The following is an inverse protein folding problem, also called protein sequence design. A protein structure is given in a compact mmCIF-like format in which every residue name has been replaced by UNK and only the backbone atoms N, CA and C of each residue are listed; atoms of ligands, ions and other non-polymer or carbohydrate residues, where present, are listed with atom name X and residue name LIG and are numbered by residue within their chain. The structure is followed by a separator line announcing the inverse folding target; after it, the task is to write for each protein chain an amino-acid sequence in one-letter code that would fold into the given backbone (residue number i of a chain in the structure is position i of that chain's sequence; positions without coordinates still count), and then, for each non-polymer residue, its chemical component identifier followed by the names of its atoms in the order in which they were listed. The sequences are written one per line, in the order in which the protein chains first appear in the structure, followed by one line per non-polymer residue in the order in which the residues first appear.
data_IF_128831016441
#
_entry.id   IF_128831016441
#
_cell.length_a   1.000
_cell.length_b   1.000
_cell.length_c   1.000
_cell.angle_alpha   90.00
_cell.angle_beta   90.00
_cell.angle_gamma   90.00
#
_symmetry.space_group_name_H-M   'P 1'
#
loop_
_entity.id
_entity.type
_entity.pdbx_description
1 polymer ?
#
# COMPACT_ATOMS: atom_id res chain seq x y z
N UNK A 1 -7.52 -4.59 15.24
CA UNK A 1 -7.00 -3.40 15.64
C UNK A 1 -5.56 -4.13 16.30
N UNK A 2 -5.34 -3.68 17.43
CA UNK A 2 -4.59 -3.99 18.08
C UNK A 2 -3.90 -4.89 17.98
N UNK A 3 -4.48 -6.36 18.35
CA UNK A 3 -3.63 -7.87 18.04
C UNK A 3 -3.24 -7.79 16.28
N UNK A 4 -4.20 -7.51 15.75
CA UNK A 4 -3.40 -7.41 14.38
C UNK A 4 -1.83 -6.76 13.73
N UNK A 5 -1.68 -5.41 15.03
CA UNK A 5 -0.83 -4.86 15.03
C UNK A 5 0.26 -5.49 15.34
N UNK A 6 0.02 -6.26 16.18
CA UNK A 6 0.89 -7.02 17.59
C UNK A 6 1.74 -8.02 16.74
N UNK A 7 0.72 -8.84 16.13
CA UNK A 7 0.81 -10.33 15.10
C UNK A 7 1.94 -9.38 13.76
N UNK A 8 1.45 -8.46 13.14
CA UNK A 8 2.04 -7.68 11.93
C UNK A 8 3.75 -7.57 12.25
N UNK A 9 3.78 -6.91 13.76
CA UNK A 9 5.11 -6.31 13.91
C UNK A 9 5.93 -7.70 14.36
N UNK A 10 5.45 -8.64 15.09
CA UNK A 10 5.77 -10.28 15.02
C UNK A 10 5.99 -10.57 13.87
N UNK A 11 5.57 -10.62 12.44
CA UNK A 11 6.10 -10.79 11.82
C UNK A 11 6.70 -10.41 11.33
N UNK A 12 7.09 -8.80 11.23
CA UNK A 12 7.96 -7.89 10.52
C UNK A 12 9.69 -8.16 11.48
N UNK A 13 9.58 -8.16 12.81
CA UNK A 13 10.33 -8.47 13.56
C UNK A 13 11.40 -9.81 12.97
N UNK A 14 10.59 -11.12 12.93
CA UNK A 14 10.96 -12.18 12.72
C UNK A 14 11.20 -12.56 11.17
N UNK A 15 10.66 -11.65 10.10
CA UNK A 15 11.37 -11.50 9.21
C UNK A 15 12.84 -10.54 9.11
N UNK A 16 12.80 -9.58 10.11
CA UNK A 16 14.03 -9.23 9.87
C UNK A 16 15.26 -9.95 10.86
N UNK A 17 14.67 -10.56 11.93
CA UNK A 17 15.81 -11.40 12.87
C UNK A 17 15.57 -12.70 11.66
N UNK A 18 15.31 -13.12 10.66
CA UNK A 18 15.47 -14.26 9.99
C UNK A 18 17.04 -14.48 9.16
N UNK A 19 17.64 -13.63 8.46
CA UNK A 19 18.91 -14.06 8.12
C UNK A 19 19.63 -14.09 9.34
N UNK A 20 19.47 -13.10 9.94
CA UNK A 20 20.53 -13.21 11.87
C UNK A 20 20.23 -14.63 12.33
N UNK A 21 19.54 -15.28 12.16
CA UNK A 21 19.10 -16.69 12.61
C UNK A 21 19.72 -17.44 11.65
N UNK A 22 19.34 -17.48 10.48
CA UNK A 22 19.79 -18.19 9.19
C UNK A 22 21.32 -18.36 9.57
N UNK A 23 21.84 -17.29 10.02
CA UNK A 23 23.70 -17.14 10.34
C UNK A 23 24.15 -17.75 10.77
N UNK A 24 23.51 -17.69 12.39
CA UNK A 24 23.78 -18.43 13.29
C UNK A 24 23.81 -19.83 13.34
N UNK A 25 22.67 -20.19 12.74
CA UNK A 25 22.43 -21.94 12.21
C UNK A 25 23.64 -22.59 11.15
N UNK A 26 24.00 -21.70 10.40
CA UNK A 26 24.70 -21.90 9.63
C UNK A 26 26.22 -22.08 9.95
N UNK A 27 26.66 -21.30 10.67
CA UNK A 27 28.06 -21.28 11.66
C UNK A 27 27.92 -22.51 12.60
N UNK A 28 26.72 -22.79 13.18
CA UNK A 28 26.46 -23.74 13.97
C UNK A 28 26.64 -25.37 13.46
N UNK A 29 26.56 -25.76 12.48
CA UNK A 29 25.71 -26.48 11.38
C UNK A 29 27.38 -26.59 11.06
N UNK A 30 28.03 -25.82 10.33
CA UNK A 30 29.56 -25.72 10.25
C UNK A 30 30.29 -26.07 10.62
N UNK A 31 30.31 -25.74 12.07
CA UNK A 31 31.60 -26.17 13.19
C UNK A 31 31.05 -27.62 14.15
N UNK A 32 29.98 -27.88 13.85
CA UNK A 32 30.02 -29.47 14.52
C UNK A 32 29.93 -30.61 13.73
N UNK A 33 29.36 -30.08 12.64
CA UNK A 33 29.53 -31.29 11.31
C UNK A 33 28.93 -32.34 11.41
N UNK A 34 27.92 -32.75 13.13
CA UNK A 34 26.71 -33.87 12.75
C UNK A 34 25.69 -33.63 12.45
N UNK A 35 25.17 -34.48 12.43
CA UNK A 35 23.43 -35.16 11.90
C UNK A 35 22.47 -34.60 12.87
N UNK A 36 23.19 -34.51 14.22
CA UNK A 36 22.46 -34.05 15.47
C UNK A 36 22.01 -32.36 15.43
N UNK A 37 23.32 -31.50 14.60
CA UNK A 37 23.59 -30.15 14.69
C UNK A 37 22.53 -29.78 13.51
N UNK A 38 22.59 -30.43 12.53
CA UNK A 38 21.33 -30.73 11.01
C UNK A 38 20.19 -30.85 11.42
N UNK A 39 19.62 -31.43 12.19
CA UNK A 39 18.71 -32.05 13.01
C UNK A 39 18.00 -30.43 13.32
N UNK A 40 18.80 -30.05 14.62
CA UNK A 40 18.55 -28.99 15.18
C UNK A 40 18.41 -27.65 14.54
N UNK A 41 19.21 -27.72 13.34
CA UNK A 41 19.18 -26.31 12.84
C UNK A 41 17.76 -26.38 11.78
N UNK A 42 17.41 -27.42 10.97
CA UNK A 42 16.03 -27.97 10.19
C UNK A 42 14.58 -27.23 11.05
N UNK A 43 15.16 -28.01 12.26
CA UNK A 43 13.92 -27.65 13.49
C UNK A 43 14.10 -25.77 13.67
N UNK A 44 15.29 -25.55 14.35
CA UNK A 44 14.66 -23.97 14.46
C UNK A 44 14.66 -23.38 13.54
N UNK A 45 15.09 -23.53 12.23
CA UNK A 45 14.21 -23.29 10.95
C UNK A 45 12.86 -23.40 10.39
N UNK A 46 12.27 -24.43 10.83
CA UNK A 46 11.06 -24.80 10.65
C UNK A 46 10.24 -23.77 11.77
N UNK A 47 10.60 -23.81 13.26
CA UNK A 47 10.13 -22.98 13.92
C UNK A 47 10.00 -21.68 13.75
N UNK A 48 11.15 -20.77 13.23
CA UNK A 48 11.10 -19.94 12.81
C UNK A 48 9.92 -19.76 11.40
N UNK A 49 9.94 -20.29 10.48
CA UNK A 49 9.13 -20.27 9.39
C UNK A 49 7.48 -20.11 9.54
N UNK A 50 7.57 -21.17 10.60
CA UNK A 50 6.09 -21.80 10.82
C UNK A 50 5.71 -19.96 11.59
N UNK A 51 6.31 -19.41 12.68
CA UNK A 51 6.15 -18.76 13.69
C UNK A 51 5.33 -17.71 12.60
N UNK A 52 6.48 -17.29 11.78
CA UNK A 52 6.49 -16.13 10.77
C UNK A 52 5.21 -16.32 10.10
N UNK A 53 4.59 -17.17 9.11
CA UNK A 53 3.97 -17.63 8.92
C UNK A 53 2.72 -17.48 9.19
N UNK A 54 2.32 -18.32 10.36
CA UNK A 54 1.58 -18.44 11.32
C UNK A 54 0.92 -16.73 11.89
N UNK A 55 1.89 -15.82 12.38
CA UNK A 55 2.04 -14.70 13.02
C UNK A 55 1.45 -13.42 11.71
N UNK A 56 1.87 -13.53 10.53
CA UNK A 56 1.46 -13.14 9.28
C UNK A 56 -0.33 -13.47 8.72
N UNK A 57 -0.88 -15.17 8.70
CA UNK A 57 -1.71 -15.52 8.88
C UNK A 57 -3.33 -15.00 9.73
N UNK A 58 -2.61 -14.92 10.73
CA UNK A 58 -3.50 -14.43 11.89
C UNK A 58 -3.67 -12.78 11.77
N UNK A 59 -2.78 -12.42 11.98
CA UNK A 59 -2.33 -10.91 11.60
C UNK A 59 -3.37 -10.59 10.31
N UNK A 60 -3.23 -10.74 9.32
CA UNK A 60 -4.29 -10.88 8.08
C UNK A 60 -5.39 -10.59 8.40
N UNK A 61 -5.73 -11.70 8.57
CA UNK A 61 -7.05 -12.51 9.37
C UNK A 61 -7.85 -11.47 9.93
N UNK A 62 -7.08 -10.96 11.31
CA UNK A 62 -7.70 -9.89 12.13
C UNK A 62 -7.83 -8.57 11.43
N UNK A 63 -6.97 -8.30 10.63
CA UNK A 63 -7.08 -7.23 9.93
C UNK A 63 -8.41 -7.02 8.65
N UNK A 64 -8.34 -7.95 7.84
CA UNK A 64 -9.32 -7.99 6.60
C UNK A 64 -10.70 -7.93 7.81
N UNK A 65 -11.24 -8.56 8.33
CA UNK A 65 -12.62 -8.68 9.37
C UNK A 65 -12.42 -7.89 10.02
N UNK A 66 -11.33 -6.44 10.75
CA UNK A 66 -11.55 -5.51 11.22
C UNK A 66 -11.99 -4.83 9.62
N UNK A 67 -11.49 -4.53 8.86
CA UNK A 67 -11.48 -3.66 7.42
C UNK A 67 -13.25 -3.82 7.15
N UNK A 68 -13.39 -4.93 6.74
CA UNK A 68 -14.43 -5.57 6.30
C UNK A 68 -16.07 -5.17 7.15
N UNK A 69 -15.87 -5.44 8.20
CA UNK A 69 -16.52 -5.09 9.40
C UNK A 69 -16.69 -3.49 9.47
N UNK A 70 -16.31 -2.56 9.86
CA UNK A 70 -15.91 -1.17 9.95
C UNK A 70 -16.13 -0.12 8.37
N UNK A 71 -16.05 -0.80 7.46
CA UNK A 71 -16.60 -0.68 6.15
C UNK A 71 -17.97 -1.02 6.06
N UNK A 72 -18.70 -2.51 6.23
CA UNK A 72 -19.68 -2.67 6.49
C UNK A 72 -20.91 -1.61 7.41
N UNK A 73 -20.37 -1.28 8.51
CA UNK A 73 -20.44 -0.34 9.21
C UNK A 73 -20.68 1.11 9.01
N UNK A 74 -19.90 1.47 7.99
CA UNK A 74 -19.86 2.97 7.10
C UNK A 74 -21.14 2.94 5.73
N UNK A 75 -21.13 2.12 5.56
CA UNK A 75 -22.17 1.98 4.24
C UNK A 75 -23.29 1.80 4.97
N UNK A 76 -23.88 0.99 6.23
CA UNK A 76 -24.87 1.24 5.81
C UNK A 76 -25.40 2.23 7.02
N UNK A 77 -24.34 3.32 7.82
CA UNK A 77 -24.95 4.62 8.30
C UNK A 77 -25.08 5.82 7.19
N UNK A 78 -24.36 5.73 6.30
CA UNK A 78 -24.01 6.70 5.07
C UNK A 78 -25.32 6.00 4.40
N UNK A 79 -25.87 4.93 3.72
CA UNK A 79 -27.13 4.65 3.49
C UNK A 79 -28.36 4.69 4.13
N UNK A 80 -28.16 4.17 5.53
CA UNK A 80 -29.36 5.14 6.59
C UNK A 80 -29.72 6.31 6.56
N UNK A 81 -28.78 7.32 6.80
CA UNK A 81 -28.62 8.56 6.75
C UNK A 81 -29.32 9.57 5.57
N UNK A 82 -28.93 8.65 4.04
CA UNK A 82 -29.53 8.89 2.74
C UNK A 82 -31.06 8.85 2.45
N UNK A 83 -31.49 6.90 3.17
CA UNK A 83 -32.92 6.95 3.08
C UNK A 83 -33.59 8.24 4.41
N UNK A 84 -33.29 8.84 5.15
CA UNK A 84 -34.15 9.74 6.26
C UNK A 84 -35.09 10.49 5.26
N UNK A 85 -36.33 10.32 5.43
CA UNK A 85 -37.29 11.32 5.15
C UNK A 85 -37.15 12.77 5.10
N UNK A 86 -36.46 13.14 6.02
CA UNK A 86 -35.65 14.76 6.50
C UNK A 86 -34.80 15.30 5.04
N UNK A 87 -35.59 16.64 4.60
CA UNK A 87 -35.14 17.10 3.82
C UNK A 87 -33.73 18.08 4.25
N UNK A 88 -32.81 17.53 4.16
CA UNK A 88 -31.05 18.01 4.48
C UNK A 88 -31.03 19.00 2.96
N UNK A 89 -30.80 20.16 3.52
CA UNK A 89 -30.15 20.64 2.60
C UNK A 89 -28.77 20.36 1.95
N UNK A 90 -27.97 19.30 1.66
CA UNK A 90 -27.23 19.09 1.21
C UNK A 90 -27.27 18.92 -0.80
N UNK A 91 -26.40 19.99 -1.14
CA UNK A 91 -26.38 19.57 -3.01
C UNK A 91 -25.41 18.67 -3.24
N UNK A 92 -26.28 17.17 -3.00
CA UNK A 92 -25.47 16.04 -3.61
C UNK A 92 -26.52 15.64 -4.25
N UNK A 93 -26.29 15.08 -5.48
CA UNK A 93 -26.69 14.14 -6.26
C UNK A 93 -26.67 13.06 -5.92
N UNK A 94 -28.18 12.01 -6.16
CA UNK A 94 -28.27 10.47 -5.81
C UNK A 94 -27.53 9.69 -5.84
N UNK A 95 -26.65 10.05 -7.17
CA UNK A 95 -25.35 8.90 -7.26
C UNK A 95 -24.20 9.30 -6.47
N UNK A 96 -23.95 10.55 -5.99
CA UNK A 96 -22.64 11.25 -5.24
C UNK A 96 -22.87 10.32 -4.13
N UNK A 97 -24.13 10.33 -3.28
CA UNK A 97 -24.35 9.46 -1.74
C UNK A 97 -24.61 7.86 -2.34
N UNK A 98 -24.75 7.73 -3.13
CA UNK A 98 -24.22 5.98 -3.69
C UNK A 98 -22.67 6.06 -3.46
N UNK A 99 -21.98 6.97 -4.03
CA UNK A 99 -20.14 6.60 -4.33
C UNK A 99 -19.92 7.09 -3.34
N UNK A 100 -20.67 7.75 -2.26
CA UNK A 100 -19.83 7.89 -1.01
C UNK A 100 -19.95 6.60 -0.09
N UNK A 101 -21.32 6.09 -0.31
CA UNK A 101 -21.89 5.30 0.64
C UNK A 101 -21.13 4.04 0.54
N UNK A 102 -20.32 3.83 -0.99
CA UNK A 102 -19.51 2.58 -1.50
C UNK A 102 -18.21 2.95 -1.33
N UNK A 103 -17.60 4.07 -1.78
CA UNK A 103 -16.23 3.84 -1.96
C UNK A 103 -15.36 4.72 -0.64
N UNK A 104 -15.75 6.18 -0.60
CA UNK A 104 -15.27 7.04 0.26
C UNK A 104 -15.49 5.70 2.10
N UNK A 105 -16.43 5.21 1.83
CA UNK A 105 -17.03 4.18 2.80
C UNK A 105 -15.36 2.87 3.03
N UNK A 106 -15.20 2.62 1.95
CA UNK A 106 -13.93 1.77 2.10
C UNK A 106 -12.79 2.38 2.04
N UNK A 107 -12.05 3.22 1.26
CA UNK A 107 -10.78 4.20 1.51
C UNK A 107 -11.04 4.35 2.95
N UNK A 108 -12.13 4.69 3.60
CA UNK A 108 -12.13 5.21 5.31
C UNK A 108 -11.67 4.10 5.62
N UNK A 109 -12.60 2.84 5.52
CA UNK A 109 -11.68 1.38 6.51
C UNK A 109 -10.66 1.08 6.05
N UNK A 110 -9.90 1.23 5.12
CA UNK A 110 -8.53 1.01 4.82
C UNK A 110 -7.34 1.50 5.51
N UNK A 111 -8.01 2.64 6.57
CA UNK A 111 -6.52 3.34 7.43
C UNK A 111 -6.44 1.81 8.59
N UNK A 112 -7.34 0.69 8.51
CA UNK A 112 -7.05 -0.27 9.74
C UNK A 112 -5.95 -1.16 9.17
N UNK A 113 -5.71 -1.15 7.88
CA UNK A 113 -4.85 -1.99 7.36
C UNK A 113 -3.51 -1.30 7.48
N UNK A 114 -3.60 -0.44 7.26
CA UNK A 114 -2.45 1.15 6.73
C UNK A 114 -1.49 1.21 7.80
N UNK A 115 -2.38 1.58 8.86
CA UNK A 115 -1.91 1.68 10.60
C UNK A 115 -0.74 0.96 11.15
N UNK A 116 -1.44 -0.51 11.47
CA UNK A 116 -1.01 -2.11 11.88
C UNK A 116 0.53 -1.79 10.76
N UNK A 117 0.37 -1.71 9.50
CA UNK A 117 1.65 -2.26 8.56
C UNK A 117 2.20 -0.59 8.66
N UNK A 118 2.65 0.27 8.63
CA UNK A 118 3.47 1.35 8.97
C UNK A 118 4.03 0.74 10.39
N UNK A 119 3.28 0.65 11.54
CA UNK A 119 3.73 0.52 12.98
C UNK A 119 4.98 -0.41 12.82
N UNK A 120 4.69 -1.65 12.01
CA UNK A 120 4.88 -3.34 11.74
C UNK A 120 6.47 -2.51 11.37
N UNK A 121 6.51 -1.90 10.47
CA UNK A 121 7.83 -1.61 9.68
C UNK A 121 8.48 -0.76 10.14
N UNK A 122 7.99 0.29 11.20
CA UNK A 122 8.90 0.95 12.11
C UNK A 122 9.84 0.03 13.21
N UNK A 123 8.75 -0.97 13.53
CA UNK A 123 9.28 -2.01 14.91
C UNK A 123 10.39 -2.58 13.89
N UNK A 124 10.47 -3.14 12.64
CA UNK A 124 11.57 -3.60 11.81
C UNK A 124 12.67 -2.89 11.81
N UNK A 125 12.40 -1.96 11.07
CA UNK A 125 13.56 -0.80 10.68
C UNK A 125 14.29 -0.31 12.02
N UNK A 126 13.60 -0.13 13.41
CA UNK A 126 14.32 0.00 14.63
C UNK A 126 14.97 -1.89 14.89
N UNK A 127 14.92 -2.58 14.72
CA UNK A 127 15.06 -4.16 14.80
C UNK A 127 16.32 -4.42 14.15
N UNK A 128 16.54 -3.79 13.00
CA UNK A 128 17.50 -4.22 11.88
C UNK A 128 18.44 -2.68 12.36
N UNK A 129 18.47 -1.76 12.10
CA UNK A 129 19.08 -0.09 12.90
C UNK A 129 19.98 -0.94 14.07
N UNK A 130 19.31 -1.74 15.19
CA UNK A 130 19.76 -2.06 16.57
C UNK A 130 21.00 -3.13 16.35
N UNK A 131 20.61 -4.24 15.57
CA UNK A 131 20.80 -5.37 15.45
C UNK A 131 22.44 -5.16 14.41
N UNK A 132 22.18 -4.41 13.39
CA UNK A 132 23.86 -3.95 12.61
C UNK A 132 24.19 -2.46 13.76
N UNK A 133 23.80 -1.81 14.51
CA UNK A 133 24.01 -1.20 15.70
C UNK A 133 24.95 -1.81 16.61
N UNK A 134 24.45 -2.91 16.97
CA UNK A 134 25.47 -3.47 17.97
C UNK A 134 26.63 -4.30 16.94
N UNK A 135 26.42 -4.30 16.37
CA UNK A 135 27.91 -5.12 15.37
C UNK A 135 29.09 -3.86 14.69
N UNK A 136 28.08 -3.06 14.59
CA UNK A 136 29.15 -1.71 14.59
C UNK A 136 28.11 -0.51 14.32
N UNK A 137 28.22 0.44 15.24
CA UNK A 137 28.25 2.13 14.93
C UNK A 137 27.48 2.55 14.14
N UNK A 138 28.38 2.57 13.06
CA UNK A 138 28.55 2.76 11.74
C UNK A 138 27.19 2.42 10.52
N UNK A 139 27.24 1.00 10.90
CA UNK A 139 25.89 0.33 9.71
C UNK A 139 24.81 0.51 10.54
N UNK A 140 24.54 0.61 11.78
CA UNK A 140 23.35 0.72 12.22
C UNK A 140 22.47 3.09 11.84
N UNK A 141 23.72 3.29 12.03
CA UNK A 141 23.52 5.11 11.30
C UNK A 141 23.19 4.94 9.98
N UNK A 142 24.05 3.99 9.24
CA UNK A 142 23.99 4.17 7.52
C UNK A 142 22.44 3.67 7.46
N UNK A 143 21.67 2.45 7.95
CA UNK A 143 20.71 2.23 8.02
C UNK A 143 19.63 3.42 7.77
N UNK A 144 19.62 3.66 8.81
CA UNK A 144 19.05 4.96 9.97
C UNK A 144 18.43 6.29 8.57
N UNK A 145 20.10 6.63 8.35
CA UNK A 145 20.11 7.89 7.45
C UNK A 145 19.42 7.24 6.09
N UNK A 146 19.70 6.07 5.73
CA UNK A 146 19.84 5.53 4.16
C UNK A 146 18.30 5.26 3.96
N UNK A 147 17.46 4.97 5.24
CA UNK A 147 15.97 4.44 5.54
C UNK A 147 14.96 6.08 5.68
N UNK A 148 15.93 7.44 6.40
CA UNK A 148 15.03 8.33 6.33
C UNK A 148 15.22 9.07 5.07
N UNK A 149 16.93 9.15 4.19
CA UNK A 149 16.45 9.79 3.10
C UNK A 149 15.49 9.02 1.95
N UNK A 150 15.94 7.85 2.02
CA UNK A 150 14.89 6.83 1.14
C UNK A 150 13.48 7.16 1.09
N UNK A 151 12.87 7.65 2.29
CA UNK A 151 11.24 7.68 2.58
C UNK A 151 11.02 9.58 2.43
N UNK A 152 12.47 10.49 2.78
CA UNK A 152 12.31 11.61 1.93
C UNK A 152 12.19 11.82 0.51
N UNK A 153 13.04 11.26 -0.24
CA UNK A 153 12.75 11.02 -1.55
C UNK A 153 11.29 10.72 -2.72
N UNK A 154 10.70 9.35 -1.37
CA UNK A 154 9.75 9.08 -1.95
C UNK A 154 8.48 9.71 -1.44
N UNK A 155 8.71 10.41 -0.33
CA UNK A 155 7.57 11.36 0.19
C UNK A 155 7.08 12.34 -0.92
N UNK A 156 8.30 13.17 -1.15
CA UNK A 156 8.55 14.53 -2.01
C UNK A 156 8.03 13.98 -3.16
N UNK A 157 8.39 12.83 -3.83
CA UNK A 157 7.69 11.99 -4.75
C UNK A 157 5.92 11.81 -4.67
N UNK A 158 5.89 11.20 -3.90
CA UNK A 158 4.48 10.98 -3.12
C UNK A 158 3.67 12.39 -3.25
N UNK A 159 4.01 13.06 -2.76
CA UNK A 159 3.62 14.55 -2.42
C UNK A 159 3.48 14.88 -3.82
N UNK A 160 4.50 15.05 -5.03
CA UNK A 160 3.70 15.85 -6.55
C UNK A 160 3.57 14.77 -7.15
N UNK A 161 3.09 13.45 -6.80
CA UNK A 161 1.86 12.74 -7.42
C UNK A 161 0.87 12.78 -7.01
N UNK A 162 0.65 12.87 -5.65
CA UNK A 162 -0.66 13.23 -5.08
C UNK A 162 -1.39 14.36 -5.27
N UNK A 163 -0.69 15.56 -5.39
CA UNK A 163 -1.24 16.73 -6.10
C UNK A 163 -1.75 17.12 -6.91
N UNK A 164 -0.74 16.11 -8.18
CA UNK A 164 -0.91 16.14 -10.00
C UNK A 164 -2.42 15.15 -9.59
N UNK A 165 -2.62 13.95 -9.48
CA UNK A 165 -3.13 12.93 -9.15
C UNK A 165 -4.64 13.83 -8.81
N UNK A 166 -4.78 14.41 -8.00
CA UNK A 166 -5.97 14.66 -7.61
C UNK A 166 -6.86 16.23 -8.38
N UNK A 167 -6.07 17.04 -8.66
CA UNK A 167 -6.74 17.64 -9.94
C UNK A 167 -6.84 16.99 -11.14
N UNK A 168 -5.88 16.03 -11.42
CA UNK A 168 -6.20 14.86 -12.46
C UNK A 168 -7.19 14.31 -12.64
N UNK A 169 -7.56 13.56 -11.19
CA UNK A 169 -8.79 12.65 -11.18
C UNK A 169 -10.31 13.89 -11.30
N UNK A 170 -10.11 15.06 -10.65
CA UNK A 170 -11.07 16.15 -10.61
C UNK A 170 -11.22 16.64 -12.09
N UNK A 171 -10.04 16.49 -12.84
CA UNK A 171 -10.51 16.79 -14.53
C UNK A 171 -10.98 16.08 -15.41
N UNK A 172 -10.95 14.64 -15.00
CA UNK A 172 -11.41 13.30 -15.30
C UNK A 172 -12.95 13.41 -14.96
N UNK A 173 -13.48 13.27 -13.91
CA UNK A 173 -14.43 13.23 -13.32
C UNK A 173 -15.33 14.62 -13.41
N UNK A 174 -15.13 15.72 -13.76
CA UNK A 174 -15.71 16.66 -14.48
C UNK A 174 -16.20 16.38 -16.00
N UNK A 175 -14.95 16.03 -17.08
CA UNK A 175 -15.23 15.06 -18.02
C UNK A 175 -16.11 14.58 -18.10
N UNK A 176 -15.99 12.91 -17.13
CA UNK A 176 -17.20 12.31 -16.92
C UNK A 176 -18.37 12.35 -16.64
N UNK A 177 -18.86 13.54 -15.75
CA UNK A 177 -19.96 14.25 -15.87
C UNK A 177 -20.65 15.05 -17.04
N UNK A 178 -19.73 15.45 -17.73
CA UNK A 178 -20.37 16.06 -19.17
C UNK A 178 -20.27 14.92 -20.12
N UNK A 179 -20.09 14.27 -20.27
CA UNK A 179 -20.13 13.00 -20.80
C UNK A 179 -21.44 12.12 -20.74
N UNK A 180 -21.25 12.20 -19.25
CA UNK A 180 -23.21 11.07 -18.80
C UNK A 180 -24.37 12.62 -19.08
N UNK A 181 -23.87 14.06 -19.29
CA UNK A 181 -24.77 14.88 -19.35
C UNK A 181 -24.84 14.78 -20.75
N UNK A 182 -24.19 14.62 -21.70
CA UNK A 182 -24.64 14.35 -22.79
C UNK A 182 -25.49 13.07 -23.45
N UNK A 183 -25.20 11.74 -22.55
CA UNK A 183 -25.74 10.37 -22.70
C UNK A 183 -27.18 10.74 -22.44
N UNK A 184 -27.31 11.64 -21.33
CA UNK A 184 -28.59 11.53 -20.91
C UNK A 184 -29.62 12.55 -21.77
N UNK A 185 -28.95 13.78 -22.26
CA UNK A 185 -28.86 14.55 -23.43
C UNK A 185 -29.24 14.02 -24.96
N UNK A 186 -29.24 12.62 -24.90
CA UNK A 186 -29.11 11.91 -26.63
C UNK A 186 -30.52 11.16 -26.88
N UNK A 187 -31.19 11.27 -25.73
CA UNK A 187 -32.75 10.92 -25.92
C UNK A 187 -33.77 12.39 -26.63
N UNK A 188 -33.08 13.32 -26.71
CA UNK A 188 -33.90 14.24 -27.29
C UNK A 188 -33.12 14.53 -28.64
N UNK A 189 -31.83 14.14 -29.28
CA UNK A 189 -30.94 14.05 -30.05
C UNK A 189 -31.36 13.28 -31.11
N UNK A 190 -31.77 11.74 -30.67
CA UNK A 190 -31.68 10.79 -31.61
C UNK A 190 -33.26 11.17 -32.87
N UNK A 191 -33.75 12.14 -32.65
CA UNK A 191 -34.64 12.43 -33.75
C UNK A 191 -34.14 13.44 -34.94
N UNK A 192 -32.79 13.92 -34.77
CA UNK A 192 -31.67 14.38 -36.08
C UNK A 192 -30.72 13.86 -36.29
N UNK A 193 -30.51 12.93 -36.30
CA UNK A 193 -29.51 11.95 -37.27
C UNK A 193 -27.97 12.35 -36.64
N UNK A 194 -27.45 12.73 -35.52
CA UNK A 194 -25.97 13.09 -34.76
C UNK A 194 -25.34 12.32 -34.78
N UNK A 195 -25.51 11.08 -34.85
CA UNK A 195 -24.60 9.73 -34.94
C UNK A 195 -23.33 10.17 -34.72
N UNK A 196 -22.71 10.68 -36.09
CA UNK A 196 -21.03 10.82 -36.21
C UNK A 196 -20.81 11.55 -35.42
N UNK A 197 -21.25 12.90 -34.58
CA UNK A 197 -21.03 13.91 -33.74
C UNK A 197 -20.90 13.56 -32.01
N UNK A 198 -21.74 12.53 -32.12
CA UNK A 198 -21.23 11.69 -30.45
C UNK A 198 -20.40 11.03 -30.95
N UNK A 199 -19.80 9.83 -31.86
CA UNK A 199 -19.03 9.06 -31.66
C UNK A 199 -17.70 9.77 -32.22
N UNK A 200 -17.62 11.24 -32.56
CA UNK A 200 -16.22 11.87 -32.52
C UNK A 200 -15.87 11.92 -31.07
N UNK A 201 -16.85 13.03 -30.11
CA UNK A 201 -16.72 13.70 -29.02
C UNK A 201 -16.40 12.28 -28.13
N UNK A 202 -17.14 11.03 -28.18
CA UNK A 202 -16.68 10.08 -27.30
C UNK A 202 -15.28 9.81 -27.32
N UNK A 203 -14.74 9.28 -28.67
CA UNK A 203 -13.20 8.57 -29.33
C UNK A 203 -12.66 10.01 -28.66
N UNK A 204 -12.98 10.86 -28.79
CA UNK A 204 -11.85 12.07 -28.30
C UNK A 204 -11.40 12.30 -26.80
N UNK A 205 -12.68 12.30 -26.12
CA UNK A 205 -12.86 11.48 -24.70
C UNK A 205 -12.20 10.25 -24.45
N UNK A 206 -12.48 9.45 -25.15
CA UNK A 206 -11.31 8.22 -24.67
C UNK A 206 -10.22 8.15 -24.82
N UNK A 207 -9.90 8.97 -25.98
CA UNK A 207 -8.17 9.31 -26.53
C UNK A 207 -7.75 9.94 -25.50
N UNK A 208 -8.47 10.78 -25.27
CA UNK A 208 -7.82 12.06 -24.13
C UNK A 208 -7.46 11.11 -22.54
N UNK A 209 -8.87 10.32 -21.83
CA UNK A 209 -8.35 9.35 -21.02
C UNK A 209 -7.52 8.16 -21.27
N UNK A 210 -7.20 7.36 -22.09
CA UNK A 210 -6.44 6.80 -22.88
C UNK A 210 -5.04 7.45 -22.09
N UNK A 211 -4.39 8.45 -22.77
CA UNK A 211 -3.11 9.38 -22.68
C UNK A 211 -3.09 9.76 -21.37
N UNK A 212 -4.23 10.19 -20.25
CA UNK A 212 -3.95 10.64 -19.17
C UNK A 212 -3.71 8.64 -18.35
N UNK A 213 -4.46 8.43 -18.36
CA UNK A 213 -4.36 6.83 -17.53
C UNK A 213 -2.84 6.10 -18.15
N UNK A 214 -1.89 6.48 -19.18
CA UNK A 214 -1.01 6.44 -19.39
C UNK A 214 0.04 6.61 -18.59
N UNK A 215 -0.19 7.96 -18.65
CA UNK A 215 0.71 9.06 -18.06
C UNK A 215 0.63 9.00 -16.71
N UNK A 216 -0.41 8.61 -15.60
CA UNK A 216 -0.20 8.46 -14.48
C UNK A 216 0.11 6.80 -14.43
N UNK A 217 0.16 5.69 -15.16
CA UNK A 217 0.48 4.72 -15.36
C UNK A 217 2.60 4.54 -15.04
N UNK A 218 2.88 5.59 -15.77
CA UNK A 218 5.00 6.28 -16.27
C UNK A 218 4.71 6.76 -14.90
N UNK A 219 4.13 7.61 -14.33
CA UNK A 219 4.08 8.14 -13.06
C UNK A 219 4.17 7.09 -11.98
N UNK A 220 3.54 6.19 -11.85
CA UNK A 220 3.29 4.97 -10.81
C UNK A 220 4.44 3.91 -10.66
N UNK A 221 5.43 3.95 -12.43
CA UNK A 221 6.29 3.16 -12.76
C UNK A 221 7.58 3.54 -12.49
N UNK A 222 7.32 4.63 -12.30
CA UNK A 222 8.73 5.71 -12.10
C UNK A 222 8.79 5.46 -10.50
N UNK A 223 8.06 5.78 -9.86
CA UNK A 223 7.94 5.78 -8.29
C UNK A 223 8.49 4.21 -7.78
N UNK A 224 7.55 3.40 -8.40
CA UNK A 224 7.76 1.72 -8.12
C UNK A 224 9.67 1.95 -8.46
N UNK A 225 10.16 2.35 -9.69
CA UNK A 225 11.25 1.68 -9.52
C UNK A 225 12.79 2.70 -9.18
N UNK A 226 12.02 3.54 -8.72
CA UNK A 226 13.10 4.70 -8.01
C UNK A 226 13.38 4.15 -6.47
N UNK A 227 11.50 3.82 -5.85
CA UNK A 227 11.85 2.80 -4.58
C UNK A 227 12.71 2.08 -4.90
N UNK A 228 12.71 0.85 -5.75
CA UNK A 228 13.20 -0.38 -6.04
C UNK A 228 15.36 -0.59 -6.10
N UNK A 229 15.44 0.69 -7.18
CA UNK A 229 16.34 1.19 -7.24
C UNK A 229 17.36 1.92 -5.51
N UNK A 230 16.87 2.87 -5.39
CA UNK A 230 17.14 3.24 -4.18
C UNK A 230 17.35 2.34 -3.08
N UNK A 231 16.38 1.16 -2.62
CA UNK A 231 16.61 0.12 -1.65
C UNK A 231 18.28 -0.83 -1.91
N UNK A 232 17.73 -1.06 -3.38
CA UNK A 232 19.25 -1.73 -3.92
C UNK A 232 20.33 -1.21 -3.64
N UNK A 233 20.31 0.26 -4.02
CA UNK A 233 21.73 0.96 -3.42
C UNK A 233 22.34 0.81 -1.98
N UNK A 234 20.93 0.68 -0.92
CA UNK A 234 21.11 0.81 0.44
C UNK A 234 21.77 -0.16 0.87
N UNK A 235 21.21 -1.55 0.38
CA UNK A 235 21.69 -2.54 -0.03
C UNK A 235 23.18 -2.97 0.26
N UNK A 236 23.62 -2.38 -1.38
CA UNK A 236 24.77 -2.49 -2.07
C UNK A 236 25.75 -1.83 -0.83
N UNK A 237 24.96 -0.82 -0.34
CA UNK A 237 26.04 -0.01 0.57
C UNK A 237 26.27 -0.03 1.70
N UNK A 238 25.27 -0.88 2.24
CA UNK A 238 25.46 -1.62 3.78
C UNK A 238 26.55 -3.05 3.29
N UNK A 239 26.65 -3.45 2.63
CA UNK A 239 27.25 -5.02 2.60
C UNK A 239 28.52 -4.70 1.90
N UNK A 240 29.19 -3.73 1.32
CA UNK A 240 30.00 -2.99 1.36
C UNK A 240 30.82 -2.28 2.34
N UNK A 241 30.32 -1.46 3.40
CA UNK A 241 30.54 -1.21 4.41
C UNK A 241 30.70 -2.55 5.45
N UNK A 242 30.05 -3.32 5.23
CA UNK A 242 30.03 -4.38 6.46
C UNK A 242 30.99 -5.57 6.06
N UNK A 243 31.81 -5.49 4.01
CA UNK A 243 32.57 -6.43 4.38
C UNK A 243 34.19 -5.54 3.97
N UNK A 244 34.10 -4.45 4.54
CA UNK A 244 35.36 -3.58 4.78
C UNK A 244 35.33 -3.81 5.75
N UNK A 245 34.52 -4.32 7.23
CA UNK A 245 35.03 -4.07 8.70
C UNK A 245 35.57 -5.33 9.16
#
# INVERSE_FOLDING_TARGET
MAWGTVLMGLYQAGETAFPIALGLIVEHTMRHRSPGALGLSVAALAVIITTVSLSWRFGMRILQKANTTEAHRWRVRVAGAGLQPVARDVDLKSGEVLTIATEDADQTADIIEVVPLLISSLVAVLIAALALGLADLRLGLLVIVGTVGILSVLSVMSKRIGSSTREQQARVARAGAKVADLIIGLRPLHGFGGNHAAFRSYRRVSTDAKHQSVTVARVGGVYAGTALALNAVLAAAVTLTAGWL
#
